data_IF_569447791297
#
_entry.id   IF_569447791297
#
_cell.length_a   1.000
_cell.length_b   1.000
_cell.length_c   1.000
_cell.angle_alpha   90.00
_cell.angle_beta   90.00
_cell.angle_gamma   90.00
#
_symmetry.space_group_name_H-M   'P 1'
#
loop_
_entity.id
_entity.type
_entity.pdbx_description
1 polymer ?
#
# COMPACT_ATOMS: atom_id res chain seq x y z
N UNK A 1 -7.85 -16.82 -8.39
CA UNK A 1 -7.32 -16.05 -7.06
C UNK A 1 -7.35 -16.99 -5.80
N UNK A 2 -5.90 -17.13 -5.00
CA UNK A 2 -6.28 -17.60 -3.79
C UNK A 2 -7.06 -16.94 -2.65
N UNK A 3 -7.62 -18.09 -2.02
CA UNK A 3 -8.52 -17.82 -0.86
C UNK A 3 -8.02 -17.21 0.51
N UNK A 4 -8.40 -15.99 0.19
CA UNK A 4 -8.23 -15.09 1.19
C UNK A 4 -8.65 -15.15 2.58
N UNK A 5 -10.12 -15.47 3.12
CA UNK A 5 -11.03 -15.80 3.91
C UNK A 5 -10.27 -15.56 5.35
N UNK A 6 -9.18 -16.21 5.75
CA UNK A 6 -8.51 -16.25 6.86
C UNK A 6 -7.39 -15.36 7.15
N UNK A 7 -7.33 -14.40 5.98
CA UNK A 7 -5.78 -13.75 5.97
C UNK A 7 -5.77 -12.46 6.47
N UNK A 8 -4.87 -11.69 7.39
CA UNK A 8 -4.99 -10.56 7.82
C UNK A 8 -4.04 -9.28 6.69
N UNK A 9 -4.74 -8.31 6.99
CA UNK A 9 -3.55 -7.44 6.37
C UNK A 9 -3.84 -5.96 6.88
N UNK A 10 -2.55 -5.48 6.36
CA UNK A 10 -2.05 -3.91 7.37
C UNK A 10 -2.27 -2.68 5.99
N UNK A 11 -3.27 -2.09 6.29
CA UNK A 11 -2.74 -1.02 4.91
C UNK A 11 -2.57 0.28 5.56
N UNK A 12 -1.50 0.86 5.06
CA UNK A 12 -0.69 2.16 5.80
C UNK A 12 -1.10 3.34 4.81
N UNK A 13 -1.78 4.09 5.38
CA UNK A 13 -2.07 5.07 4.23
C UNK A 13 -1.59 6.44 4.45
N UNK A 14 -0.94 7.50 3.66
CA UNK A 14 -0.57 8.50 3.72
C UNK A 14 -1.54 9.48 3.94
N UNK A 15 -1.61 10.87 4.79
CA UNK A 15 -2.87 11.73 5.07
C UNK A 15 -2.39 12.80 3.29
N UNK A 16 -1.46 13.17 3.34
CA UNK A 16 -1.16 14.27 2.52
C UNK A 16 -1.68 13.65 0.87
N UNK A 17 -2.14 14.67 -0.09
CA UNK A 17 -3.08 14.22 -1.35
C UNK A 17 -4.13 13.29 -0.72
N UNK A 18 -4.89 13.37 0.20
CA UNK A 18 -6.09 12.94 0.45
C UNK A 18 -6.72 12.47 -0.24
N UNK A 19 -7.37 13.54 -1.38
CA UNK A 19 -8.02 12.98 -2.48
C UNK A 19 -7.65 11.43 -3.58
N UNK A 20 -6.38 11.39 -3.67
CA UNK A 20 -6.39 10.18 -4.00
C UNK A 20 -5.73 9.17 -3.31
N UNK A 21 -4.58 9.21 -2.09
CA UNK A 21 -4.73 8.07 -1.14
C UNK A 21 -5.79 7.34 -0.74
N UNK A 22 -6.99 8.36 -0.27
CA UNK A 22 -8.33 7.79 0.40
C UNK A 22 -9.11 7.40 -0.81
N UNK A 23 -9.20 7.43 -2.27
CA UNK A 23 -9.25 6.85 -3.62
C UNK A 23 -8.56 4.91 -3.18
N UNK A 24 -7.30 5.11 -2.93
CA UNK A 24 -6.58 3.89 -3.09
C UNK A 24 -6.98 3.61 -2.13
N UNK A 25 -7.77 3.98 -1.14
CA UNK A 25 -7.43 3.27 0.22
C UNK A 25 -9.38 2.45 -0.12
N UNK A 26 -9.86 3.11 -0.30
CA UNK A 26 -11.05 2.51 -0.67
C UNK A 26 -11.06 1.76 -1.61
N UNK A 27 -9.90 1.60 -2.92
CA UNK A 27 -10.09 0.71 -3.58
C UNK A 27 -9.46 -0.64 -3.28
N UNK A 28 -8.18 -0.30 -2.34
CA UNK A 28 -7.94 -1.70 -1.75
C UNK A 28 -8.36 -2.50 -0.55
N UNK A 29 -9.02 -1.41 0.20
CA UNK A 29 -10.61 -2.03 1.26
C UNK A 29 -11.79 -3.05 0.74
N UNK A 30 -11.91 -2.52 -0.44
CA UNK A 30 -13.06 -3.11 -1.36
C UNK A 30 -12.60 -4.66 -2.09
N UNK A 31 -11.38 -4.36 -2.46
CA UNK A 31 -11.13 -5.37 -3.20
C UNK A 31 -10.92 -6.68 -1.99
N UNK A 32 -9.96 -6.27 -1.14
CA UNK A 32 -9.86 -7.11 0.21
C UNK A 32 -10.99 -8.15 0.21
N UNK A 33 -12.40 -7.16 0.60
CA UNK A 33 -13.61 -7.38 1.06
C UNK A 33 -14.28 -8.49 -0.14
N UNK A 34 -14.04 -7.98 -1.40
CA UNK A 34 -14.66 -8.76 -2.13
C UNK A 34 -14.04 -10.15 -2.59
N UNK A 35 -12.48 -10.07 -2.22
CA UNK A 35 -12.17 -11.36 -2.15
C UNK A 35 -12.28 -12.30 -0.96
N UNK A 36 -12.99 -11.92 -0.06
CA UNK A 36 -13.49 -12.59 1.61
C UNK A 36 -12.52 -12.33 2.51
N UNK A 37 -12.12 -11.66 2.50
CA UNK A 37 -10.97 -11.18 3.69
C UNK A 37 -12.42 -10.26 4.53
N UNK A 38 -12.07 -10.57 5.66
CA UNK A 38 -12.90 -10.15 6.81
C UNK A 38 -12.83 -8.91 7.48
N UNK A 39 -13.62 -7.72 7.36
CA UNK A 39 -13.35 -6.70 8.11
C UNK A 39 -12.67 -6.64 8.97
N UNK A 40 -12.78 -7.37 10.14
CA UNK A 40 -12.04 -7.99 11.21
C UNK A 40 -10.45 -7.71 11.03
N UNK A 41 -10.11 -7.98 10.01
CA UNK A 41 -8.81 -8.87 9.43
C UNK A 41 -8.18 -7.66 8.64
N UNK A 42 -8.59 -6.76 8.42
CA UNK A 42 -8.02 -5.75 7.39
C UNK A 42 -7.85 -4.20 8.99
N UNK A 43 -6.07 -4.10 9.35
CA UNK A 43 -6.03 -2.93 9.66
C UNK A 43 -5.82 -1.97 9.02
N UNK A 44 -6.11 -0.78 9.17
CA UNK A 44 -5.97 0.33 8.54
C UNK A 44 -5.24 1.70 9.75
N UNK A 45 -4.40 1.99 9.48
CA UNK A 45 -3.14 3.32 10.29
C UNK A 45 -3.36 4.17 9.04
N UNK A 46 -2.90 5.27 9.61
CA UNK A 46 -2.70 6.42 9.09
C UNK A 46 -1.01 6.80 9.49
N UNK A 47 -0.62 7.97 8.32
CA UNK A 47 0.87 8.40 8.35
C UNK A 47 0.98 10.10 7.92
N UNK A 48 1.47 10.81 8.43
CA UNK A 48 1.53 12.00 7.52
C UNK A 48 1.53 11.98 6.23
N UNK A 49 2.41 11.66 5.63
CA UNK A 49 3.39 11.47 4.04
C UNK A 49 3.95 10.07 3.77
N UNK A 50 3.79 10.14 2.50
CA UNK A 50 4.38 9.01 2.12
C UNK A 50 5.85 8.64 2.33
N UNK A 51 6.75 9.57 2.77
CA UNK A 51 8.17 8.92 3.13
C UNK A 51 8.14 8.30 4.96
N UNK A 52 6.65 8.60 5.19
CA UNK A 52 6.66 7.98 6.61
C UNK A 52 6.33 6.68 6.54
N UNK A 53 5.65 6.27 5.06
CA UNK A 53 4.98 4.45 5.16
C UNK A 53 6.01 3.69 5.31
N UNK A 54 7.47 4.00 5.49
CA UNK A 54 8.52 2.56 5.69
C UNK A 54 7.89 2.44 6.92
N UNK A 55 7.99 3.60 8.31
CA UNK A 55 8.33 3.25 9.83
C UNK A 55 6.55 2.60 9.89
N UNK A 56 6.14 3.51 9.23
CA UNK A 56 4.25 2.82 9.71
C UNK A 56 4.17 1.32 9.05
N UNK A 57 4.33 1.33 8.72
CA UNK A 57 4.74 -0.63 7.52
C UNK A 57 5.68 -1.40 8.52
N UNK A 58 6.88 -1.02 9.09
CA UNK A 58 7.54 -1.59 10.09
C UNK A 58 7.03 -1.80 11.33
N UNK A 59 6.34 -0.82 11.98
CA UNK A 59 5.35 -1.35 13.14
C UNK A 59 4.37 -1.68 13.02
N UNK A 60 3.67 -1.71 12.06
CA UNK A 60 2.41 -2.68 11.46
C UNK A 60 2.79 -4.00 11.33
N UNK A 61 3.53 -4.25 11.16
CA UNK A 61 4.13 -5.61 11.11
C UNK A 61 4.52 -6.06 12.05
N UNK A 62 4.99 -5.37 12.67
CA UNK A 62 5.45 -6.16 14.72
C UNK A 62 4.35 -5.68 15.38
N UNK A 63 3.24 -5.37 15.06
CA UNK A 63 2.47 -5.08 15.94
C UNK A 63 0.94 -5.75 15.84
N UNK A 64 0.51 -5.77 14.34
CA UNK A 64 -0.48 -6.71 13.93
C UNK A 64 -0.32 -8.45 13.62
N UNK A 65 1.07 -8.43 13.18
CA UNK A 65 1.47 -9.64 12.34
C UNK A 65 0.72 -9.89 11.38
N UNK A 66 0.58 -9.28 10.16
CA UNK A 66 -0.48 -9.36 9.34
C UNK A 66 0.26 -10.33 8.39
N UNK A 67 -0.39 -10.76 6.87
CA UNK A 67 0.18 -11.55 5.91
C UNK A 67 0.54 -11.40 4.89
N UNK A 68 0.39 -9.78 5.03
CA UNK A 68 0.95 -8.80 4.16
C UNK A 68 0.63 -7.23 4.83
N UNK A 69 1.42 -5.92 4.12
CA UNK A 69 1.34 -5.11 4.56
C UNK A 69 1.26 -4.41 3.22
N UNK A 70 -0.17 -3.75 3.10
CA UNK A 70 0.04 -2.30 2.06
C UNK A 70 0.38 -1.55 2.52
N UNK A 71 1.28 -0.27 1.74
CA UNK A 71 1.32 1.15 1.81
C UNK A 71 1.04 2.05 0.51
N UNK A 72 0.10 2.75 0.80
CA UNK A 72 -0.83 3.51 0.23
C UNK A 72 -0.36 5.37 -0.11
N UNK A 73 0.23 5.64 -1.19
CA UNK A 73 0.93 6.93 -0.50
C UNK A 73 0.59 7.79 -2.51
N UNK A 74 1.01 9.37 -2.54
CA UNK A 74 0.90 9.32 -3.26
C UNK A 74 1.59 10.86 -3.15
N UNK A 75 3.10 10.91 -4.47
CA UNK A 75 3.86 11.76 -4.73
C UNK A 75 3.56 13.05 -5.78
N UNK A 76 3.00 13.84 -5.72
CA UNK A 76 3.31 14.83 -7.08
C UNK A 76 4.31 15.59 -6.95
N UNK A 77 4.78 15.54 -8.56
CA UNK A 77 6.35 16.41 -8.65
C UNK A 77 5.84 17.58 -8.25
N UNK A 78 7.21 18.34 -7.47
CA UNK A 78 6.85 19.80 -7.51
C UNK A 78 8.30 20.78 -8.38
N UNK A 79 8.35 21.78 -7.94
CA UNK A 79 9.52 23.02 -8.35
C UNK A 79 11.09 22.62 -7.66
N UNK A 80 11.08 21.39 -6.90
CA UNK A 80 12.35 21.17 -6.34
C UNK A 80 12.67 19.75 -6.33
N UNK A 81 13.87 19.33 -5.55
CA UNK A 81 14.24 17.81 -6.25
C UNK A 81 13.64 17.21 -5.03
N UNK A 82 13.11 18.02 -3.81
CA UNK A 82 11.92 16.84 -2.99
C UNK A 82 11.58 15.81 -3.40
N UNK A 83 10.92 15.86 -3.98
CA UNK A 83 10.55 14.97 -5.25
C UNK A 83 10.94 13.46 -5.21
N UNK A 84 12.55 13.82 -6.05
CA UNK A 84 12.84 12.94 -5.95
C UNK A 84 13.41 11.79 -4.90
N UNK A 85 13.81 13.13 -4.21
CA UNK A 85 14.64 12.40 -2.55
C UNK A 85 13.28 11.45 -1.68
N UNK A 86 12.00 12.06 -1.58
CA UNK A 86 11.05 11.45 -1.27
C UNK A 86 10.27 9.97 -1.77
N UNK A 87 10.99 9.94 -3.08
CA UNK A 87 10.36 8.93 -3.94
C UNK A 87 11.49 7.56 -3.70
N UNK A 88 12.80 8.09 -4.09
CA UNK A 88 14.07 7.42 -3.50
C UNK A 88 14.13 6.99 -2.20
N UNK A 89 13.40 7.04 -0.95
CA UNK A 89 13.54 6.90 0.26
C UNK A 89 12.80 6.12 0.70
N UNK A 90 11.62 6.00 0.21
CA UNK A 90 10.35 5.74 0.47
C UNK A 90 10.42 4.11 -0.09
N UNK A 91 10.90 4.38 -1.40
CA UNK A 91 11.17 2.86 -2.35
C UNK A 91 12.58 2.30 -1.90
N UNK A 92 13.67 2.79 -1.03
CA UNK A 92 14.24 1.79 -0.98
C UNK A 92 14.38 1.32 0.74
N UNK A 93 13.24 2.05 1.28
CA UNK A 93 12.77 1.61 2.63
C UNK A 93 11.94 0.54 2.43
N UNK A 94 11.25 0.39 1.54
CA UNK A 94 10.05 -0.58 1.28
C UNK A 94 10.59 -1.84 0.71
N UNK A 95 11.76 -1.26 0.13
CA UNK A 95 12.88 -2.62 -0.55
C UNK A 95 13.24 -3.40 0.23
N UNK A 96 13.64 -2.88 1.70
CA UNK A 96 14.95 -3.37 2.67
C UNK A 96 13.38 -3.94 3.94
N UNK A 97 12.38 -3.46 3.58
CA UNK A 97 11.32 -4.54 4.66
C UNK A 97 11.17 -5.56 3.93
N UNK A 98 11.28 -5.52 2.29
CA UNK A 98 10.91 -6.76 1.56
C UNK A 98 12.18 -7.71 2.07
N UNK A 99 13.23 -7.31 1.78
CA UNK A 99 14.45 -8.37 1.77
C UNK A 99 14.93 -8.89 3.05
N UNK A 100 14.25 -8.27 3.98
CA UNK A 100 13.56 -8.89 5.25
C UNK A 100 13.12 -10.36 5.31
N UNK A 101 12.08 -10.36 4.23
CA UNK A 101 11.53 -11.10 3.66
C UNK A 101 10.61 -11.79 5.26
N UNK A 102 10.28 -11.41 5.73
CA UNK A 102 9.61 -11.61 6.93
C UNK A 102 7.99 -11.37 6.78
N UNK A 103 7.47 -10.21 6.07
CA UNK A 103 6.22 -10.40 5.26
C UNK A 103 6.16 -9.39 4.39
N UNK A 104 5.37 -10.27 3.51
CA UNK A 104 6.21 -8.77 2.24
C UNK A 104 4.53 -7.66 2.29
N UNK A 105 5.35 -6.74 1.99
CA UNK A 105 5.19 -4.92 2.07
C UNK A 105 4.60 -4.58 0.41
N UNK A 106 3.36 -4.38 0.35
CA UNK A 106 3.35 -4.13 -1.23
C UNK A 106 3.49 -2.73 -1.46
N UNK A 107 3.79 -2.09 -2.46
CA UNK A 107 4.12 -0.26 -2.99
C UNK A 107 2.93 -0.34 -3.90
N UNK A 108 1.90 0.22 -3.08
CA UNK A 108 0.93 1.06 -3.64
C UNK A 108 1.36 2.45 -3.95
N UNK A 109 2.62 3.11 -3.97
CA UNK A 109 2.49 4.22 -3.75
C UNK A 109 2.71 5.05 -5.03
N UNK A 110 1.78 6.27 -5.61
CA UNK A 110 1.61 6.33 -7.29
C UNK A 110 2.88 7.68 -6.74
N UNK A 111 3.91 8.30 -7.75
CA UNK A 111 4.77 8.99 -8.05
C UNK A 111 4.65 9.27 -9.64
N UNK A 112 3.99 10.71 -9.65
CA UNK A 112 3.34 11.38 -10.66
C UNK A 112 3.94 12.46 -11.03
N UNK A 113 3.82 13.10 -12.14
CA UNK A 113 4.24 14.77 -12.40
C UNK A 113 3.07 15.74 -12.27
N UNK A 114 2.41 15.20 -12.00
CA UNK A 114 0.94 16.40 -11.87
C UNK A 114 -0.17 15.59 -11.10
N UNK A 115 -0.82 16.49 -10.48
CA UNK A 115 -2.16 15.92 -9.74
C UNK A 115 -3.51 14.75 -10.98
N UNK A 116 -3.24 15.42 -12.07
CA UNK A 116 -4.59 14.49 -13.09
C UNK A 116 -3.39 13.12 -12.86
N UNK A 117 -2.43 12.90 -13.18
CA UNK A 117 -1.84 11.80 -13.60
C UNK A 117 -2.35 11.09 -12.24
N UNK A 118 -2.13 11.43 -11.05
CA UNK A 118 -2.61 11.31 -10.06
C UNK A 118 -3.81 10.06 -9.84
N UNK A 119 -5.15 11.38 -10.45
CA UNK A 119 -6.19 11.12 -10.04
C UNK A 119 -6.57 9.77 -11.24
N UNK A 120 -6.37 10.15 -12.41
CA UNK A 120 -6.21 9.11 -13.40
C UNK A 120 -5.87 7.72 -12.98
N UNK A 121 -5.17 7.16 -12.05
CA UNK A 121 -4.55 6.17 -11.50
C UNK A 121 -5.19 5.75 -10.20
N UNK A 122 -6.41 6.90 -9.42
CA UNK A 122 -7.07 6.71 -8.10
C UNK A 122 -8.57 6.46 -8.50
N UNK A 123 -8.99 5.38 -9.58
CA UNK A 123 -10.21 5.12 -10.12
C UNK A 123 -10.69 6.07 -11.22
N UNK A 124 -9.66 6.90 -11.53
CA UNK A 124 -9.84 7.71 -12.84
C UNK A 124 -9.64 6.52 -14.11
N UNK A 125 -9.34 6.59 -15.34
CA UNK A 125 -9.14 6.78 -16.17
C UNK A 125 -8.40 5.34 -16.38
N UNK A 126 -7.47 5.06 -15.45
CA UNK A 126 -6.81 4.65 -15.65
C UNK A 126 -6.57 3.16 -15.07
N UNK A 127 -8.00 3.11 -13.77
CA UNK A 127 -8.22 2.36 -13.25
C UNK A 127 -7.47 2.80 -11.42
N UNK A 128 -7.53 1.78 -10.67
CA UNK A 128 -7.21 2.12 -9.37
C UNK A 128 -6.20 1.43 -8.78
N UNK A 129 -4.86 2.34 -8.69
CA UNK A 129 -3.73 1.46 -8.52
C UNK A 129 -3.82 0.74 -6.99
N UNK A 130 -4.99 1.07 -5.99
CA UNK A 130 -5.31 0.38 -4.71
C UNK A 130 -5.70 -1.07 -5.20
N UNK A 131 -6.65 -0.72 -5.86
CA UNK A 131 -7.11 -2.18 -6.10
C UNK A 131 -6.19 -3.09 -6.54
N UNK A 132 -5.43 -3.09 -7.56
CA UNK A 132 -3.93 -3.77 -7.97
C UNK A 132 -2.87 -4.35 -6.89
N UNK A 133 -2.71 -3.45 -5.67
CA UNK A 133 -2.37 -3.26 -4.29
C UNK A 133 -2.88 -4.36 -3.83
N UNK A 134 -4.65 -4.35 -3.70
CA UNK A 134 -5.00 -5.54 -2.84
C UNK A 134 -4.42 -6.70 -3.69
N UNK A 135 -4.66 -6.77 -4.82
CA UNK A 135 -4.62 -8.24 -5.68
C UNK A 135 -3.65 -8.91 -5.60
N UNK A 136 -2.56 -8.09 -5.28
CA UNK A 136 -1.11 -8.38 -5.44
C UNK A 136 -0.54 -8.76 -3.86
N UNK A 137 -1.27 -8.15 -2.59
CA UNK A 137 -1.32 -8.41 -1.42
C UNK A 137 -1.52 -9.68 -1.07
N UNK A 138 -2.72 -9.99 -1.54
CA UNK A 138 -3.43 -11.33 -1.39
C UNK A 138 -2.58 -12.83 -1.81
N UNK A 139 -2.01 -12.59 -3.27
CA UNK A 139 -0.90 -13.90 -3.87
C UNK A 139 0.30 -13.40 -3.51
N UNK A 140 0.75 -12.09 -2.78
CA UNK A 140 2.04 -12.49 -2.19
C UNK A 140 1.67 -12.83 -0.64
N UNK A 141 0.60 -12.77 0.15
CA UNK A 141 0.85 -13.39 1.51
C UNK A 141 0.18 -14.78 0.97
N UNK A 142 -0.10 -15.60 -0.17
CA UNK A 142 -0.33 -16.73 -0.28
C UNK A 142 1.15 -17.37 -0.73
N UNK A 143 1.88 -16.68 -1.62
CA UNK A 143 3.20 -17.28 -1.35
C UNK A 143 4.07 -17.23 -0.12
N UNK A 144 3.86 -16.32 0.96
CA UNK A 144 4.65 -16.44 1.54
C UNK A 144 4.13 -17.23 2.76
N UNK A 145 2.68 -18.07 2.79
CA UNK A 145 2.29 -18.92 3.57
C UNK A 145 2.50 -20.42 3.11
N UNK A 146 2.81 -20.46 1.26
CA UNK A 146 3.43 -21.56 0.82
C UNK A 146 4.69 -22.22 1.40
N UNK A 147 5.37 -21.12 1.06
CA UNK A 147 6.96 -21.19 1.25
C UNK A 147 7.03 -21.02 2.95
N UNK A 148 6.21 -21.29 3.69
CA UNK A 148 6.89 -21.45 5.04
C UNK A 148 7.72 -23.09 5.26
#
# INVERSE_FOLDING_TARGET
MPDASKMKFAIICSEWNDQVTGALLSGAYDTLVENGVKQENIFVEYVPGTFELTFGARRAMQFYRPDAVIVLGCVVRGGTPHFEYVCEGVTQGITSLNEDGSIPVIFGVLTTDDMQQALDRAGGVLGNKGDEAAVTAIKMAALSIKLR
#
